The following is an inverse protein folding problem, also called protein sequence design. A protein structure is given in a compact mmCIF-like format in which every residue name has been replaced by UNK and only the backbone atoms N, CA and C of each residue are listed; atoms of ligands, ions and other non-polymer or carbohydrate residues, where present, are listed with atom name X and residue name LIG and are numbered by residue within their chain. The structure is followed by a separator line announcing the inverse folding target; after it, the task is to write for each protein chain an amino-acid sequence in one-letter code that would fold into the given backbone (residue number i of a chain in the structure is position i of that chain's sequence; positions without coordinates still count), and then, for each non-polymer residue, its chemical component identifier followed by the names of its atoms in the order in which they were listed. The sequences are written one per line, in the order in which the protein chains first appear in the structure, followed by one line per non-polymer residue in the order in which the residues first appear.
data_IF_149183662919
#
_entry.id   IF_149183662919
#
_cell.length_a   1.000
_cell.length_b   1.000
_cell.length_c   1.000
_cell.angle_alpha   90.00
_cell.angle_beta   90.00
_cell.angle_gamma   90.00
#
_symmetry.space_group_name_H-M   'P 1'
#
loop_
_entity.id
_entity.type
_entity.pdbx_description
1 polymer ?
#
# COMPACT_ATOMS: atom_id res chain seq x y z
N UNK A 1 10.31 9.73 -5.99
CA UNK A 1 9.76 8.50 -5.01
C UNK A 1 9.29 9.68 -3.44
N UNK A 2 7.77 9.22 -3.02
CA UNK A 2 7.54 9.38 -1.80
C UNK A 2 8.77 9.73 -0.85
N UNK A 3 8.78 10.69 0.17
CA UNK A 3 9.47 9.91 1.16
C UNK A 3 9.10 10.05 2.65
N UNK A 4 7.62 9.80 2.13
CA UNK A 4 6.57 9.18 3.74
C UNK A 4 6.35 7.72 2.87
N UNK A 5 6.18 6.77 3.86
CA UNK A 5 5.46 5.56 4.05
C UNK A 5 4.49 5.20 4.87
N UNK A 6 3.29 4.60 4.78
CA UNK A 6 2.73 4.22 5.68
C UNK A 6 2.87 2.56 5.71
N UNK A 7 3.22 2.40 6.99
CA UNK A 7 3.67 1.59 7.86
C UNK A 7 2.89 0.96 9.01
N UNK A 8 1.73 -0.24 9.14
CA UNK A 8 1.32 -0.73 10.06
C UNK A 8 0.62 0.34 10.90
N UNK A 9 -0.15 1.16 10.25
CA UNK A 9 -1.06 2.51 10.54
C UNK A 9 -0.59 3.82 10.95
N UNK A 10 0.71 3.58 10.34
CA UNK A 10 1.96 4.74 10.96
C UNK A 10 1.88 5.29 9.52
N UNK A 11 2.09 6.89 9.31
CA UNK A 11 3.40 7.25 8.23
C UNK A 11 4.64 7.62 8.78
N UNK A 12 5.82 7.13 7.78
CA UNK A 12 7.21 7.30 8.53
C UNK A 12 8.32 8.12 7.75
N UNK A 13 8.70 8.55 8.03
CA UNK A 13 10.13 9.02 6.74
C UNK A 13 11.07 7.87 6.60
N UNK A 14 11.09 7.76 5.43
CA UNK A 14 11.89 6.52 4.61
C UNK A 14 12.90 5.60 5.11
N UNK A 15 13.42 6.47 6.21
CA UNK A 15 14.61 6.07 6.73
C UNK A 15 14.81 4.97 8.21
N UNK A 16 13.69 5.76 8.48
CA UNK A 16 12.73 4.98 9.69
C UNK A 16 11.64 3.80 9.52
N UNK A 17 11.61 3.39 8.40
CA UNK A 17 11.05 1.94 7.75
C UNK A 17 12.33 0.77 7.71
N UNK A 18 11.66 -0.41 8.00
CA UNK A 18 12.46 -1.41 8.64
C UNK A 18 12.05 -2.50 8.74
N UNK A 19 12.72 -3.70 8.50
CA UNK A 19 11.78 -5.23 8.37
C UNK A 19 13.12 -5.86 8.72
N UNK A 20 12.75 -7.06 9.11
CA UNK A 20 13.42 -8.13 9.67
C UNK A 20 13.68 -9.08 8.74
N UNK A 21 14.99 -9.17 8.63
CA UNK A 21 15.83 -10.29 7.56
C UNK A 21 15.50 -11.74 8.03
N UNK A 22 14.75 -12.29 9.25
CA UNK A 22 14.20 -13.15 9.14
C UNK A 22 12.46 -12.86 9.15
N UNK A 23 12.09 -12.38 8.44
CA UNK A 23 10.72 -12.42 7.89
C UNK A 23 9.90 -13.28 6.97
N UNK A 24 8.82 -13.71 7.47
CA UNK A 24 8.49 -14.89 6.59
C UNK A 24 8.66 -14.76 4.83
N UNK A 25 8.46 -13.61 4.34
CA UNK A 25 7.97 -13.46 3.42
C UNK A 25 9.07 -13.47 2.69
N UNK A 26 10.26 -12.84 3.16
CA UNK A 26 11.64 -13.50 2.61
C UNK A 26 12.15 -14.56 2.28
N UNK A 27 12.15 -15.70 3.58
CA UNK A 27 12.09 -16.97 2.99
C UNK A 27 11.46 -18.18 2.24
N UNK A 28 10.13 -17.60 2.49
CA UNK A 28 8.76 -18.41 1.56
C UNK A 28 8.02 -17.60 0.30
N UNK A 29 8.58 -16.75 0.41
CA UNK A 29 7.77 -15.62 -0.74
C UNK A 29 6.04 -15.45 -0.47
N UNK A 30 5.41 -15.95 0.61
CA UNK A 30 3.96 -15.59 1.14
C UNK A 30 4.20 -13.90 1.45
N UNK A 31 3.76 -13.35 0.50
CA UNK A 31 3.22 -11.84 0.85
C UNK A 31 2.59 -11.45 -1.00
N UNK A 32 1.80 -10.61 -0.64
CA UNK A 32 0.68 -10.16 -1.32
C UNK A 32 0.91 -8.36 -1.64
N UNK A 33 0.96 -8.18 -2.94
CA UNK A 33 1.43 -6.59 -3.18
C UNK A 33 0.39 -6.11 -4.44
N UNK A 34 0.34 -4.77 -4.93
CA UNK A 34 -0.49 -4.23 -5.68
C UNK A 34 0.59 -2.79 -6.65
N UNK A 35 0.19 -3.04 -7.79
CA UNK A 35 0.94 -1.60 -8.12
C UNK A 35 -0.55 -0.94 -9.11
N UNK A 36 -0.33 0.20 -8.25
CA UNK A 36 -1.16 1.48 -8.62
C UNK A 36 -0.05 2.69 -9.29
N UNK A 37 -0.85 3.71 -10.33
CA UNK A 37 -0.38 4.17 -10.74
C UNK A 37 -0.80 5.84 -10.57
N UNK A 38 -0.31 6.72 -10.37
CA UNK A 38 -1.00 8.32 -9.81
C UNK A 38 -0.44 9.03 -11.46
N UNK A 39 -1.04 10.04 -11.87
CA UNK A 39 -1.25 10.77 -13.07
C UNK A 39 -1.85 12.22 -12.61
N UNK A 40 -0.63 13.19 -12.84
CA UNK A 40 -0.90 14.57 -13.08
C UNK A 40 -2.01 15.05 -14.30
N UNK A 41 -3.32 15.85 -14.05
CA UNK A 41 -4.17 16.06 -15.10
C UNK A 41 -3.72 17.37 -15.47
N UNK A 42 -4.76 17.89 -16.40
CA UNK A 42 -4.28 19.00 -16.80
C UNK A 42 -4.38 20.36 -16.22
N UNK A 43 -4.83 19.88 -15.23
CA UNK A 43 -5.82 21.04 -13.75
C UNK A 43 -4.83 21.02 -12.75
N UNK A 44 -3.79 20.40 -12.95
CA UNK A 44 -2.82 19.86 -11.68
C UNK A 44 -3.02 19.02 -10.64
N UNK A 45 -4.55 18.47 -10.92
CA UNK A 45 -5.00 17.20 -9.77
C UNK A 45 -4.30 15.99 -10.16
N UNK A 46 -3.68 15.13 -8.78
CA UNK A 46 -3.31 14.38 -9.24
C UNK A 46 -4.11 12.95 -8.61
N UNK A 47 -4.30 12.02 -9.65
CA UNK A 47 -5.39 11.05 -9.53
C UNK A 47 -5.12 9.69 -9.93
N UNK A 48 -5.46 9.09 -8.88
CA UNK A 48 -4.81 7.32 -8.97
C UNK A 48 -5.77 6.53 -9.78
N UNK A 49 -5.29 5.79 -11.11
CA UNK A 49 -5.98 5.02 -11.91
C UNK A 49 -6.70 4.31 -11.20
N UNK A 50 -7.95 3.74 -11.27
CA UNK A 50 -8.45 2.73 -10.43
C UNK A 50 -8.30 2.36 -9.22
N UNK A 51 -8.17 2.71 -8.18
CA UNK A 51 -7.88 2.91 -6.82
C UNK A 51 -8.55 1.71 -6.04
N UNK A 52 -9.70 1.84 -6.53
CA UNK A 52 -10.62 0.98 -5.60
C UNK A 52 -10.49 -0.67 -6.61
N UNK A 53 -10.52 -0.56 -7.40
CA UNK A 53 -10.51 -2.24 -7.81
C UNK A 53 -9.06 -2.55 -7.41
N UNK A 54 -7.70 -1.72 -7.42
CA UNK A 54 -6.76 -2.05 -7.09
C UNK A 54 -6.69 -2.44 -5.50
N UNK A 55 -7.47 -1.41 -4.56
CA UNK A 55 -7.34 -1.86 -2.88
C UNK A 55 -8.48 -3.35 -3.03
N UNK A 56 -9.62 -3.35 -3.48
CA UNK A 56 -10.02 -4.87 -3.81
C UNK A 56 -9.66 -6.02 -3.84
N UNK A 57 -8.72 -5.79 -4.79
CA UNK A 57 -7.69 -7.12 -5.59
C UNK A 57 -6.88 -7.34 -4.33
N UNK A 58 -6.03 -6.13 -3.83
CA UNK A 58 -4.97 -6.35 -2.93
C UNK A 58 -5.43 -7.51 -1.70
N UNK A 59 -6.99 -6.93 -1.10
CA UNK A 59 -7.73 -7.67 -0.04
C UNK A 59 -7.70 -9.18 -0.24
N UNK A 60 -8.65 -9.08 -1.60
CA UNK A 60 -9.06 -10.77 -1.87
C UNK A 60 -7.50 -11.41 -2.29
N UNK A 61 -6.17 -10.95 -2.52
CA UNK A 61 -5.35 -12.08 -2.96
C UNK A 61 -4.69 -12.35 -1.06
N UNK A 62 -4.48 -11.44 -0.21
CA UNK A 62 -4.70 -11.61 1.00
C UNK A 62 -5.52 -12.40 1.77
N UNK A 63 -6.76 -12.55 1.35
CA UNK A 63 -7.22 -13.74 1.49
C UNK A 63 -7.32 -14.99 0.94
N UNK A 64 -7.48 -14.82 -0.33
CA UNK A 64 -6.76 -16.26 -1.01
C UNK A 64 -5.62 -16.80 -0.77
N UNK A 65 -4.65 -16.01 -0.15
CA UNK A 65 -3.06 -16.80 0.51
C UNK A 65 -3.14 -17.21 2.24
N UNK A 66 -4.43 -16.52 2.63
CA UNK A 66 -4.59 -16.85 3.70
C UNK A 66 -3.54 -15.57 4.34
N UNK A 67 -3.56 -14.35 4.21
CA UNK A 67 -2.99 -13.76 5.23
C UNK A 67 -4.36 -12.55 5.74
N UNK A 68 -3.62 -12.70 7.21
CA UNK A 68 -4.54 -11.70 8.18
C UNK A 68 -4.48 -10.26 7.71
N UNK A 69 -5.57 -9.59 7.33
CA UNK A 69 -5.33 -8.41 7.30
C UNK A 69 -5.93 -7.74 8.19
N UNK A 70 -5.56 -6.71 9.32
CA UNK A 70 -5.55 -5.88 10.56
C UNK A 70 -6.34 -4.46 9.86
N UNK A 71 -6.17 -4.18 8.71
CA UNK A 71 -6.82 -3.02 8.06
C UNK A 71 -7.97 -3.11 7.40
N UNK A 72 -9.05 -2.37 7.55
CA UNK A 72 -10.09 -2.31 5.98
C UNK A 72 -10.23 -1.99 4.90
N UNK A 73 -10.59 -2.07 4.09
CA UNK A 73 -10.88 -0.95 2.69
C UNK A 73 -10.71 0.43 2.99
N UNK A 74 -11.36 0.78 3.91
CA UNK A 74 -10.76 2.09 3.61
C UNK A 74 -9.81 2.88 4.37
N UNK A 75 -9.17 2.10 5.65
CA UNK A 75 -7.72 2.22 5.94
C UNK A 75 -7.04 2.21 4.99
N UNK A 76 -7.09 1.03 3.94
CA UNK A 76 -5.70 1.02 2.80
C UNK A 76 -6.01 2.06 1.89
N UNK A 77 -7.63 2.74 1.75
CA UNK A 77 -7.27 3.51 0.39
C UNK A 77 -7.42 4.64 0.58
N UNK A 78 -7.31 4.97 2.33
CA UNK A 78 -6.93 6.72 2.22
C UNK A 78 -5.74 6.42 2.56
N UNK A 79 -5.21 5.61 3.26
CA UNK A 79 -3.76 5.64 3.15
C UNK A 79 -2.92 5.88 1.93
N UNK A 80 -3.29 5.05 0.92
CA UNK A 80 -2.74 5.34 -0.41
C UNK A 80 -2.52 6.68 -1.33
N UNK A 81 -4.03 7.06 -0.48
CA UNK A 81 -4.29 8.23 -1.12
C UNK A 81 -3.36 9.53 -0.44
N UNK A 82 -3.40 9.46 0.94
CA UNK A 82 -2.11 10.24 1.72
C UNK A 82 -1.02 10.51 1.16
N UNK A 83 -0.80 8.82 1.06
CA UNK A 83 1.32 8.80 0.78
C UNK A 83 1.46 9.27 -0.85
N UNK A 84 0.70 9.56 -1.91
CA UNK A 84 0.80 10.78 -2.70
C UNK A 84 0.17 11.96 -2.64
N UNK A 85 -0.26 12.48 -1.60
CA UNK A 85 -0.13 14.28 -1.57
C UNK A 85 1.10 14.43 -0.82
N UNK A 86 1.63 13.60 0.29
CA UNK A 86 3.04 14.22 0.82
C UNK A 86 4.08 14.49 -0.13
#
# INVERSE_FOLDING_TARGET
MSDTYWVDGKYLPKDDVSISPLTHTFHYGLGVFEGVRSYEAKDGSVNIFRLKEHTERLLESAKITGIEVEYDYADLFDAQIQVVKV
#
